data_IF_470726799026
#
_entry.id   IF_470726799026
#
_cell.length_a   1.000
_cell.length_b   1.000
_cell.length_c   1.000
_cell.angle_alpha   90.00
_cell.angle_beta   90.00
_cell.angle_gamma   90.00
#
_symmetry.space_group_name_H-M   'P 1'
#
loop_
_entity.id
_entity.type
_entity.pdbx_description
1 polymer ?
#
# COMPACT_ATOMS: atom_id res chain seq x y z
N UNK A 1 3.43 -16.18 13.87
CA UNK A 1 4.86 -16.07 13.66
C UNK A 1 4.88 -14.58 12.58
N UNK A 2 5.26 -13.77 13.61
CA UNK A 2 5.56 -12.37 13.29
C UNK A 2 6.60 -12.01 12.14
N UNK A 3 6.19 -11.41 11.37
CA UNK A 3 8.05 -11.45 10.12
C UNK A 3 8.15 -10.12 10.66
N UNK A 4 9.81 -10.59 10.20
CA UNK A 4 10.08 -9.01 10.77
C UNK A 4 10.17 -7.55 9.88
N UNK A 5 9.52 -6.65 10.67
CA UNK A 5 8.99 -5.02 10.35
C UNK A 5 10.25 -5.50 8.89
N UNK A 6 9.88 -4.35 7.71
CA UNK A 6 10.86 -3.81 6.91
C UNK A 6 11.87 -5.11 5.56
N UNK A 7 10.44 -5.92 5.08
CA UNK A 7 10.86 -6.70 4.04
C UNK A 7 10.73 -6.03 2.54
N UNK A 8 11.25 -5.53 2.13
CA UNK A 8 11.05 -4.40 0.86
C UNK A 8 9.78 -5.53 0.00
N UNK A 9 8.86 -4.88 -0.90
CA UNK A 9 8.40 -5.93 -1.90
C UNK A 9 9.03 -6.59 -2.61
N UNK A 10 9.73 -5.94 -3.07
CA UNK A 10 11.09 -6.80 -4.00
C UNK A 10 11.95 -8.01 -3.63
N UNK A 11 12.23 -7.90 -2.46
CA UNK A 11 13.12 -9.21 -1.68
C UNK A 11 11.72 -10.29 -1.43
N UNK A 12 10.86 -9.96 -0.93
CA UNK A 12 9.52 -10.97 -1.02
C UNK A 12 9.00 -11.86 -2.74
N UNK A 13 8.69 -10.65 -3.43
CA UNK A 13 8.50 -11.17 -4.76
C UNK A 13 10.00 -12.24 -5.23
N UNK A 14 11.07 -11.42 -5.05
CA UNK A 14 12.53 -12.69 -5.16
C UNK A 14 12.05 -13.85 -4.71
N UNK A 15 11.63 -13.65 -3.45
CA UNK A 15 11.53 -15.44 -2.81
C UNK A 15 10.68 -15.88 -3.46
N UNK A 16 9.67 -15.56 -3.92
CA UNK A 16 8.65 -16.24 -4.39
C UNK A 16 8.88 -16.42 -5.50
N UNK A 17 9.63 -15.96 -6.70
CA UNK A 17 10.39 -16.39 -7.66
C UNK A 17 10.99 -17.58 -7.23
N UNK A 18 11.76 -17.37 -6.53
CA UNK A 18 13.10 -18.48 -5.73
C UNK A 18 12.28 -19.83 -5.47
N UNK A 19 11.18 -19.68 -4.62
CA UNK A 19 10.24 -20.70 -4.01
C UNK A 19 9.86 -21.23 -5.24
N UNK A 20 8.65 -20.75 -6.33
CA UNK A 20 7.70 -21.66 -7.32
C UNK A 20 8.84 -22.09 -8.68
N UNK A 21 9.93 -21.47 -8.65
CA UNK A 21 10.89 -21.74 -9.46
C UNK A 21 11.55 -23.41 -9.29
N UNK A 22 11.96 -22.88 -7.90
CA UNK A 22 12.97 -24.12 -7.55
C UNK A 22 11.95 -25.57 -7.10
N UNK A 23 10.18 -25.28 -6.73
CA UNK A 23 9.43 -26.05 -6.44
C UNK A 23 9.04 -26.67 -7.78
N UNK A 24 9.20 -25.95 -9.31
CA UNK A 24 9.41 -26.64 -10.47
C UNK A 24 10.41 -27.37 -10.78
N UNK A 25 11.78 -26.81 -10.20
CA UNK A 25 12.65 -27.75 -10.54
C UNK A 25 12.89 -29.35 -9.77
N UNK A 26 12.51 -29.10 -8.54
CA UNK A 26 11.76 -29.81 -7.65
C UNK A 26 11.07 -31.08 -8.27
N UNK A 27 9.78 -30.57 -9.15
CA UNK A 27 9.15 -31.78 -9.69
C UNK A 27 9.75 -32.03 -10.90
N UNK A 28 10.93 -31.61 -11.50
CA UNK A 28 11.35 -32.08 -12.62
C UNK A 28 12.76 -33.06 -12.15
N UNK A 29 13.59 -32.43 -11.10
CA UNK A 29 14.14 -34.02 -10.23
C UNK A 29 13.38 -34.82 -9.95
N UNK A 30 12.38 -35.25 -9.28
CA UNK A 30 11.64 -36.13 -8.95
C UNK A 30 10.51 -36.93 -9.85
N UNK A 31 10.41 -36.21 -10.95
CA UNK A 31 9.92 -37.03 -12.42
C UNK A 31 11.37 -38.06 -12.78
N UNK A 32 12.68 -37.31 -12.73
CA UNK A 32 13.43 -38.45 -13.59
C UNK A 32 13.63 -39.35 -12.41
N UNK A 33 13.28 -39.89 -11.01
CA UNK A 33 13.82 -40.55 -10.13
C UNK A 33 12.01 -41.21 -10.25
N UNK A 34 11.06 -41.03 -10.22
CA UNK A 34 10.05 -42.03 -10.45
C UNK A 34 9.96 -42.94 -11.21
N UNK A 35 9.72 -44.40 -10.84
CA UNK A 35 9.13 -45.35 -11.23
C UNK A 35 8.11 -45.10 -12.36
N UNK A 36 7.99 -45.60 -14.08
CA UNK A 36 6.84 -45.44 -14.89
C UNK A 36 5.45 -46.06 -14.50
N UNK A 37 5.01 -46.61 -13.10
CA UNK A 37 3.90 -47.36 -12.34
C UNK A 37 3.20 -46.10 -12.43
N UNK A 38 3.68 -45.34 -11.81
CA UNK A 38 3.16 -43.84 -10.59
C UNK A 38 3.26 -42.91 -11.93
N UNK A 39 3.30 -42.83 -12.98
CA UNK A 39 3.01 -41.97 -14.15
C UNK A 39 2.28 -42.85 -15.02
N UNK A 40 1.15 -43.69 -14.81
CA UNK A 40 -0.19 -43.83 -15.71
C UNK A 40 -0.75 -42.49 -15.94
N UNK A 41 -0.88 -42.61 -17.45
CA UNK A 41 -1.86 -41.59 -18.03
C UNK A 41 -3.17 -41.13 -17.44
N UNK A 42 -4.28 -42.63 -16.63
CA UNK A 42 -5.06 -41.97 -15.29
C UNK A 42 -4.30 -41.29 -14.21
N UNK A 43 -3.67 -41.58 -13.74
CA UNK A 43 -3.08 -40.51 -12.72
C UNK A 43 -2.52 -39.34 -12.83
N UNK A 44 -2.19 -38.87 -14.57
CA UNK A 44 -1.98 -37.86 -15.13
C UNK A 44 -3.20 -37.09 -15.27
N UNK A 45 -3.81 -37.55 -15.61
CA UNK A 45 -5.59 -37.02 -15.74
C UNK A 45 -5.83 -36.37 -14.70
N UNK A 46 -6.02 -37.31 -13.45
CA UNK A 46 -6.28 -37.08 -11.94
C UNK A 46 -5.77 -35.89 -11.37
N UNK A 47 -4.40 -35.70 -11.50
CA UNK A 47 -3.32 -34.62 -11.04
C UNK A 47 -3.79 -33.60 -11.87
N UNK A 48 -3.69 -33.77 -13.33
CA UNK A 48 -4.59 -32.32 -14.03
C UNK A 48 -5.61 -31.16 -13.57
N UNK A 49 -6.60 -32.50 -12.91
CA UNK A 49 -7.80 -31.84 -12.15
C UNK A 49 -7.71 -31.39 -11.52
N UNK A 50 -6.88 -31.98 -10.53
CA UNK A 50 -6.34 -31.18 -9.01
C UNK A 50 -5.68 -29.81 -9.11
N UNK A 51 -4.95 -29.99 -10.31
CA UNK A 51 -4.11 -28.94 -10.62
C UNK A 51 -4.46 -27.26 -11.13
N UNK A 52 -6.00 -27.93 -11.99
CA UNK A 52 -7.29 -27.06 -12.35
C UNK A 52 -7.95 -26.30 -11.29
N UNK A 53 -8.11 -27.30 -10.47
CA UNK A 53 -8.88 -26.63 -9.41
C UNK A 53 -8.35 -25.28 -8.29
N UNK A 54 -6.87 -25.90 -7.87
CA UNK A 54 -5.98 -25.37 -7.28
C UNK A 54 -5.71 -24.09 -8.35
N UNK A 55 -5.44 -23.91 -9.39
CA UNK A 55 -5.16 -22.77 -10.41
C UNK A 55 -6.52 -21.65 -10.44
N UNK A 56 -7.90 -22.75 -10.29
CA UNK A 56 -8.65 -21.13 -10.25
C UNK A 56 -9.12 -20.82 -8.63
N UNK A 57 -9.14 -21.77 -7.85
CA UNK A 57 -8.95 -21.55 -6.51
C UNK A 57 -7.99 -20.20 -5.85
N UNK A 58 -6.26 -20.23 -6.97
CA UNK A 58 -5.38 -19.47 -6.86
C UNK A 58 -5.83 -17.99 -7.58
N UNK A 59 -6.20 -18.53 -8.45
CA UNK A 59 -6.72 -16.89 -9.55
C UNK A 59 -7.64 -16.22 -9.18
N UNK A 60 -8.76 -16.50 -8.28
CA UNK A 60 -9.79 -16.24 -7.43
C UNK A 60 -9.01 -14.95 -6.18
N UNK A 61 -8.36 -15.78 -5.80
CA UNK A 61 -7.52 -15.47 -4.87
C UNK A 61 -6.88 -14.31 -4.77
N UNK A 62 -5.76 -14.32 -6.15
CA UNK A 62 -4.97 -13.68 -6.53
C UNK A 62 -5.51 -12.35 -6.86
N UNK A 63 -7.17 -12.49 -7.81
CA UNK A 63 -7.97 -11.48 -8.28
C UNK A 63 -8.57 -10.72 -6.70
N UNK A 64 -8.61 -11.44 -6.04
CA UNK A 64 -9.22 -10.36 -4.60
C UNK A 64 -8.67 -9.92 -4.14
N UNK A 65 -7.34 -10.07 -3.56
CA UNK A 65 -6.12 -9.28 -3.08
C UNK A 65 -5.23 -8.33 -4.41
N UNK A 66 -5.51 -8.05 -5.53
CA UNK A 66 -5.01 -7.31 -6.48
C UNK A 66 -6.45 -6.05 -6.08
N UNK A 67 -7.37 -6.62 -6.26
CA UNK A 67 -8.80 -5.60 -6.12
C UNK A 67 -8.16 -4.58 -4.49
N UNK A 68 -8.06 -6.14 -3.69
CA UNK A 68 -8.17 -5.23 -2.00
C UNK A 68 -7.28 -4.33 -2.18
N UNK A 69 -5.87 -4.64 -2.61
CA UNK A 69 -4.72 -3.40 -2.87
C UNK A 69 -4.86 -2.33 -3.57
N UNK A 70 -5.14 -2.91 -4.50
CA UNK A 70 -6.25 -1.11 -5.48
C UNK A 70 -7.17 -0.45 -4.50
N UNK A 71 -7.83 -1.54 -4.00
CA UNK A 71 -8.97 -0.33 -3.47
C UNK A 71 -8.27 0.69 -2.12
N UNK A 72 -7.31 -0.67 -1.31
CA UNK A 72 -6.42 0.49 -0.40
C UNK A 72 -6.06 1.73 -1.08
N UNK A 73 -5.02 1.70 -1.94
CA UNK A 73 -4.54 2.52 -2.75
C UNK A 73 -5.68 3.60 -3.20
N UNK A 74 -6.08 3.48 -3.93
CA UNK A 74 -7.37 4.08 -4.34
C UNK A 74 -8.41 5.46 -3.56
N UNK A 75 -8.14 4.86 -2.21
CA UNK A 75 -8.99 5.20 -0.58
C UNK A 75 -7.99 6.33 -0.17
N UNK A 76 -6.13 5.94 -0.07
CA UNK A 76 -5.22 6.57 0.43
C UNK A 76 -5.49 7.86 -0.56
N UNK A 77 -5.55 7.62 -1.79
CA UNK A 77 -5.07 8.57 -2.91
C UNK A 77 -6.30 9.39 -2.52
N UNK A 78 -7.86 9.10 -2.33
CA UNK A 78 -8.73 10.13 -2.29
C UNK A 78 -8.91 10.96 -1.22
N UNK A 79 -8.79 10.20 0.06
CA UNK A 79 -8.19 10.83 1.21
C UNK A 79 -6.86 12.03 0.82
N UNK A 80 -5.63 11.75 0.89
CA UNK A 80 -5.06 12.87 0.71
C UNK A 80 -5.21 13.99 0.00
N UNK A 81 -6.16 13.45 -1.50
CA UNK A 81 -6.83 14.55 -2.11
C UNK A 81 -7.77 15.36 -1.52
N UNK A 82 -8.25 14.93 -0.39
CA UNK A 82 -9.47 15.77 0.69
C UNK A 82 -8.80 16.41 1.79
N UNK A 83 -7.38 16.10 2.34
CA UNK A 83 -6.65 16.48 3.03
C UNK A 83 -6.21 18.35 2.21
N UNK A 84 -5.63 17.72 0.95
CA UNK A 84 -5.12 18.66 0.24
C UNK A 84 -6.41 20.01 -0.03
N UNK A 85 -7.54 19.53 -0.33
CA UNK A 85 -8.62 20.56 -0.57
C UNK A 85 -9.02 21.44 0.89
N UNK A 86 -9.03 20.87 1.83
CA UNK A 86 -9.12 21.54 3.08
C UNK A 86 -7.71 22.58 3.90
N UNK A 87 -6.93 22.10 3.45
CA UNK A 87 -5.62 22.63 3.63
C UNK A 87 -5.82 23.79 2.85
N UNK A 88 -6.08 24.05 1.35
CA UNK A 88 -6.36 25.04 0.85
C UNK A 88 -7.52 26.01 1.48
N UNK A 89 -8.46 25.52 1.74
CA UNK A 89 -10.06 25.77 2.48
C UNK A 89 -9.71 26.94 3.45
N UNK A 90 -8.54 25.82 4.36
CA UNK A 90 -8.09 26.93 5.25
C UNK A 90 -7.19 28.28 5.17
N UNK A 91 -5.95 27.82 4.38
CA UNK A 91 -5.68 28.44 4.17
C UNK A 91 -6.14 30.02 3.57
N UNK A 92 -7.15 29.93 2.65
CA UNK A 92 -8.10 30.86 2.05
C UNK A 92 -8.98 31.51 2.92
N UNK A 93 -9.43 30.80 4.16
CA UNK A 93 -9.96 31.37 5.35
C UNK A 93 -9.24 32.37 6.33
N UNK A 94 -7.85 32.02 6.44
CA UNK A 94 -7.03 32.41 7.43
C UNK A 94 -6.44 33.92 6.61
N UNK A 95 -6.29 33.76 5.06
CA UNK A 95 -5.70 34.75 4.39
C UNK A 95 -7.11 36.06 4.55
N UNK A 96 -8.24 35.43 4.52
CA UNK A 96 -9.72 36.30 4.60
C UNK A 96 -9.72 36.69 6.17
N UNK A 97 -9.11 36.63 6.83
CA UNK A 97 -9.22 37.27 8.46
C UNK A 97 -8.11 38.38 8.35
N UNK A 98 -7.40 38.18 8.21
CA UNK A 98 -6.24 39.63 7.56
C UNK A 98 -4.96 39.66 8.35
N UNK A 99 -4.36 40.84 9.03
CA UNK A 99 -2.92 40.31 9.46
C UNK A 99 -2.90 40.06 10.94
N UNK A 100 -4.22 39.76 11.48
CA UNK A 100 -4.21 39.44 13.03
C UNK A 100 -4.07 37.86 12.80
N UNK A 101 -4.10 37.06 11.71
CA UNK A 101 -3.97 36.00 10.88
C UNK A 101 -2.36 35.82 11.06
N UNK A 102 -1.27 36.25 10.82
CA UNK A 102 -0.29 36.31 10.15
C UNK A 102 1.07 35.18 10.84
N UNK A 103 0.45 35.42 12.46
CA UNK A 103 1.66 34.17 13.03
C UNK A 103 0.36 32.92 13.02
N UNK A 104 -0.63 32.36 12.85
CA UNK A 104 -1.13 31.65 13.03
C UNK A 104 -1.03 30.82 11.69
N UNK A 105 -1.21 31.26 10.63
CA UNK A 105 -0.95 31.18 8.84
C UNK A 105 0.36 30.83 9.02
N UNK A 106 1.58 31.41 9.52
CA UNK A 106 3.06 30.86 9.83
C UNK A 106 3.59 29.30 10.25
N UNK A 107 2.46 29.33 11.50
CA UNK A 107 2.85 27.84 12.12
C UNK A 107 1.76 26.92 11.13
N UNK A 108 0.87 27.14 10.48
CA UNK A 108 0.33 26.67 9.56
C UNK A 108 0.85 25.56 8.60
N UNK A 109 1.69 26.79 8.29
CA UNK A 109 2.51 26.72 6.57
C UNK A 109 4.00 25.33 7.25
N UNK A 110 4.37 26.12 8.36
CA UNK A 110 4.97 25.10 9.02
C UNK A 110 4.57 23.63 9.34
N UNK A 111 3.38 23.41 9.78
CA UNK A 111 2.95 22.57 9.86
C UNK A 111 2.27 21.60 8.66
N UNK A 112 2.34 21.74 7.66
CA UNK A 112 2.05 21.25 6.18
C UNK A 112 3.06 20.78 5.80
N UNK A 113 3.81 21.85 5.93
CA UNK A 113 5.58 21.07 5.33
C UNK A 113 5.92 19.91 5.80
N UNK A 114 6.27 19.87 7.25
CA UNK A 114 6.13 18.83 8.12
C UNK A 114 5.55 17.86 7.93
N UNK A 115 4.30 18.01 7.78
CA UNK A 115 3.71 16.52 7.91
C UNK A 115 3.81 16.22 6.29
N UNK A 116 3.92 17.26 5.18
CA UNK A 116 4.09 16.70 3.52
C UNK A 116 5.57 15.64 4.03
N UNK A 117 6.99 16.12 4.22
CA UNK A 117 8.10 15.77 5.02
C UNK A 117 8.17 14.43 5.26
N UNK A 118 7.43 14.00 6.19
CA UNK A 118 7.14 13.19 7.00
C UNK A 118 6.37 11.93 6.38
N UNK A 119 4.75 12.27 5.73
CA UNK A 119 4.01 11.35 5.09
C UNK A 119 5.31 10.09 4.21
N UNK A 120 6.22 10.91 3.54
CA UNK A 120 6.88 10.31 2.88
C UNK A 120 8.48 9.59 3.14
N UNK A 121 8.42 9.58 4.65
CA UNK A 121 9.69 9.20 5.40
C UNK A 121 9.23 8.01 6.21
N UNK A 122 10.07 6.84 6.22
CA UNK A 122 10.08 5.70 6.43
C UNK A 122 10.05 5.27 8.15
N UNK A 123 9.38 6.58 8.61
CA UNK A 123 9.34 6.45 10.28
C UNK A 123 7.68 6.93 10.41
N UNK A 124 6.53 5.63 9.96
CA UNK A 124 5.74 5.62 10.10
C UNK A 124 4.49 6.57 12.22
N UNK A 125 6.02 5.92 12.89
CA UNK A 125 5.53 6.57 14.27
C UNK A 125 5.88 7.93 14.63
N UNK A 126 6.96 8.29 14.35
CA UNK A 126 7.34 9.83 14.18
C UNK A 126 6.05 10.50 13.10
N UNK A 127 5.71 10.18 12.55
CA UNK A 127 4.56 10.68 11.57
C UNK A 127 3.32 11.15 12.67
N UNK A 128 3.22 9.82 13.04
CA UNK A 128 2.16 10.43 14.30
C UNK A 128 1.85 11.23 15.24
N UNK A 129 3.14 10.77 16.06
CA UNK A 129 3.67 11.85 17.03
C UNK A 129 4.13 13.01 16.48
N UNK A 130 4.48 13.57 15.53
CA UNK A 130 4.75 15.02 14.80
C UNK A 130 3.89 15.68 14.47
N UNK A 131 2.15 14.65 13.94
CA UNK A 131 1.13 15.38 13.21
C UNK A 131 0.28 15.49 13.98
N UNK A 132 0.29 14.99 15.66
CA UNK A 132 -0.71 15.17 17.04
C UNK A 132 0.16 16.43 17.32
N UNK A 133 1.35 16.46 17.70
CA UNK A 133 2.05 17.85 18.33
C UNK A 133 1.91 19.01 17.30
N UNK A 134 1.82 19.26 16.00
CA UNK A 134 1.90 20.27 15.22
C UNK A 134 0.58 20.79 15.17
N UNK A 135 -0.14 19.57 15.10
CA UNK A 135 -1.95 19.68 15.16
C UNK A 135 -2.16 20.91 16.19
N UNK A 136 -1.92 20.44 17.71
CA UNK A 136 -2.26 20.74 18.44
C UNK A 136 -1.49 21.77 18.54
N UNK A 137 -0.13 22.56 18.87
CA UNK A 137 0.30 24.08 18.06
C UNK A 137 -0.58 25.14 17.36
N UNK A 138 -1.13 24.32 16.24
CA UNK A 138 -2.19 25.08 14.72
C UNK A 138 -3.43 25.22 15.99
N UNK A 139 -3.94 24.24 16.25
CA UNK A 139 -4.77 24.54 17.42
C UNK A 139 -5.28 25.19 18.42
N UNK A 140 -4.23 25.55 19.19
CA UNK A 140 -3.82 26.88 20.22
C UNK A 140 -3.95 28.46 19.59
N UNK A 141 -3.18 28.45 17.99
CA UNK A 141 -2.87 29.55 17.68
C UNK A 141 -4.31 29.96 17.36
N UNK A 142 -5.04 28.98 16.47
CA UNK A 142 -6.37 29.92 16.32
C UNK A 142 -7.07 29.90 17.30
N UNK A 143 -7.33 29.49 18.77
CA UNK A 143 -8.11 29.72 19.78
C UNK A 143 -7.44 31.09 20.35
N UNK A 144 -6.22 31.46 19.99
CA UNK A 144 -5.13 32.67 21.35
C UNK A 144 -6.03 34.05 19.35
N UNK A 145 -6.22 33.90 18.86
CA UNK A 145 -7.02 35.24 17.64
C UNK A 145 -7.97 35.71 18.77
N UNK A 146 -7.39 37.02 18.43
CA UNK A 146 -8.35 38.46 19.40
C UNK A 146 -9.47 39.02 18.01
N UNK A 147 -10.88 37.78 17.86
CA UNK A 147 -11.53 38.30 17.24
C UNK A 147 -12.68 39.76 17.48
N UNK A 148 -12.19 40.85 16.49
CA UNK A 148 -12.66 42.25 17.09
C UNK A 148 -14.06 42.19 16.10
N UNK A 149 -14.41 41.60 14.98
CA UNK A 149 -15.94 41.26 14.34
C UNK A 149 -16.03 40.08 14.66
N UNK A 150 -17.48 40.29 14.26
CA UNK A 150 -18.57 39.39 13.95
C UNK A 150 -18.15 38.03 12.65
N UNK A 151 -17.65 38.83 11.90
CA UNK A 151 -16.84 37.80 10.35
C UNK A 151 -15.84 36.86 10.85
N UNK A 152 -14.83 38.08 11.80
CA UNK A 152 -13.57 37.45 12.59
C UNK A 152 -14.20 35.87 13.14
N UNK A 153 -15.06 36.73 14.10
CA UNK A 153 -15.74 35.22 15.02
C UNK A 153 -16.33 34.15 14.69
N UNK A 154 -16.96 34.11 13.33
CA UNK A 154 -16.85 33.22 11.84
C UNK A 154 -15.86 32.21 11.27
N UNK A 155 -14.83 33.08 11.19
CA UNK A 155 -14.16 32.42 10.46
C UNK A 155 -13.10 31.20 11.40
N UNK A 156 -12.93 32.39 12.85
CA UNK A 156 -12.32 31.35 13.70
C UNK A 156 -13.18 30.03 14.16
N UNK A 157 -14.38 30.29 14.54
CA UNK A 157 -15.08 29.04 14.55
C UNK A 157 -15.35 27.98 13.77
N UNK A 158 -14.78 28.19 12.16
CA UNK A 158 -15.43 27.64 11.09
C UNK A 158 -13.71 26.52 10.89
N UNK A 159 -12.58 27.62 11.16
CA UNK A 159 -10.89 27.50 11.24
C UNK A 159 -11.18 25.84 12.54
N UNK A 160 -11.52 26.39 13.77
CA UNK A 160 -11.82 25.17 14.94
C UNK A 160 -12.61 24.04 13.98
N UNK A 161 -13.59 24.02 13.75
CA UNK A 161 -14.08 22.79 13.14
C UNK A 161 -13.42 22.05 12.28
N UNK A 162 -12.97 22.55 11.46
CA UNK A 162 -12.27 22.23 10.08
C UNK A 162 -10.73 21.57 10.89
N UNK A 163 -10.10 22.08 11.81
CA UNK A 163 -9.13 21.51 12.46
C UNK A 163 -9.32 20.24 13.32
N UNK A 164 -10.46 20.63 14.15
CA UNK A 164 -10.48 19.39 14.40
C UNK A 164 -11.40 17.91 13.26
N UNK A 165 -11.92 18.15 12.68
CA UNK A 165 -12.40 17.23 11.55
C UNK A 165 -10.79 16.43 10.76
N UNK A 166 -9.63 17.63 10.77
CA UNK A 166 -8.29 17.01 10.40
C UNK A 166 -7.98 16.12 11.32
N UNK A 167 -8.30 16.54 12.14
CA UNK A 167 -7.48 15.94 13.58
C UNK A 167 -7.93 14.27 13.65
N UNK A 168 -9.20 14.37 13.66
CA UNK A 168 -9.63 12.81 13.40
C UNK A 168 -9.74 12.04 12.10
N UNK A 169 -9.19 12.63 10.90
CA UNK A 169 -9.21 12.44 9.83
C UNK A 169 -7.47 11.64 9.74
N UNK A 170 -6.77 12.68 10.38
CA UNK A 170 -5.27 12.53 10.25
C UNK A 170 -4.91 11.12 11.64
N UNK A 171 -6.06 10.95 12.75
CA UNK A 171 -6.30 9.92 13.77
C UNK A 171 -6.24 8.21 12.69
N UNK A 172 -7.29 8.29 12.06
CA UNK A 172 -7.84 7.68 11.48
C UNK A 172 -6.91 6.84 10.20
N UNK A 173 -6.12 8.01 9.63
CA UNK A 173 -4.52 7.16 8.40
C UNK A 173 -4.12 6.54 9.27
N UNK A 174 -3.59 7.27 10.60
CA UNK A 174 -2.66 6.55 11.00
C UNK A 174 -2.98 5.17 11.87
N UNK A 175 -4.16 4.73 12.26
CA UNK A 175 -4.48 3.21 12.86
C UNK A 175 -5.31 2.65 11.39
N UNK A 176 -5.32 3.12 10.14
CA UNK A 176 -5.37 2.41 8.97
C UNK A 176 -4.11 2.06 8.46
N UNK A 177 -2.58 2.73 8.59
CA UNK A 177 -1.16 2.15 8.57
C UNK A 177 -1.26 0.78 8.55
N UNK A 178 -2.29 -0.28 9.00
CA UNK A 178 -1.90 -1.70 8.76
C UNK A 178 -2.45 -2.07 7.37
N UNK A 179 -1.32 -2.85 7.52
CA UNK A 179 -1.72 -3.45 5.46
C UNK A 179 -2.74 -4.38 5.47
N UNK A 180 -3.83 -3.57 4.54
CA UNK A 180 -4.50 -3.86 4.42
C UNK A 180 -4.93 -5.38 3.48
N UNK A 181 -3.56 -6.25 3.09
CA UNK A 181 -3.59 -7.51 2.97
C UNK A 181 -3.03 -8.64 4.44
N UNK A 182 -4.04 -9.06 4.08
CA UNK A 182 -3.44 -10.05 5.38
C UNK A 182 -2.75 -11.28 5.17
N UNK A 183 -1.29 -10.83 5.68
CA UNK A 183 -0.17 -12.11 5.62
C UNK A 183 -0.75 -13.62 5.21
N UNK A 184 -1.42 -14.56 6.08
CA UNK A 184 -2.10 -15.97 5.71
C UNK A 184 -2.29 -15.63 4.42
N UNK A 185 -3.15 -15.04 3.74
CA UNK A 185 -3.63 -15.20 2.46
C UNK A 185 -2.76 -14.99 1.30
N UNK A 186 -1.70 -14.32 1.30
CA UNK A 186 -0.83 -14.56 0.44
C UNK A 186 0.32 -15.73 0.71
N UNK A 187 0.45 -16.01 1.88
CA UNK A 187 1.31 -17.53 1.66
C UNK A 187 0.58 -18.59 1.60
N UNK A 188 -0.61 -18.66 1.84
CA UNK A 188 -1.74 -19.79 1.04
C UNK A 188 -1.79 -19.52 -0.34
N UNK A 189 -1.60 -18.27 -1.08
CA UNK A 189 -1.64 -18.33 -2.22
C UNK A 189 -0.27 -19.08 -2.98
N UNK A 190 0.57 -18.39 -2.37
CA UNK A 190 2.37 -18.71 -2.49
C UNK A 190 2.05 -20.25 -2.47
N UNK A 191 1.78 -21.16 -1.54
CA UNK A 191 2.00 -22.50 -1.46
C UNK A 191 1.31 -23.19 -2.42
N UNK A 192 -0.18 -22.64 -3.15
CA UNK A 192 -0.33 -23.22 -3.90
C UNK A 192 -0.01 -23.10 -5.52
N UNK A 193 0.47 -21.86 -5.80
CA UNK A 193 1.17 -21.46 -6.65
C UNK A 193 2.32 -22.14 -6.81
N UNK A 194 3.29 -22.46 -5.25
CA UNK A 194 4.29 -23.30 -5.14
C UNK A 194 4.32 -25.18 -5.57
N UNK A 195 2.45 -25.52 -5.32
CA UNK A 195 1.98 -26.59 -5.56
C UNK A 195 2.07 -27.06 -7.19
N UNK A 196 1.43 -26.29 -7.75
CA UNK A 196 1.56 -25.99 -9.06
C UNK A 196 2.32 -26.27 -9.67
N UNK A 197 3.48 -25.54 -9.35
CA UNK A 197 4.68 -25.52 -10.43
C UNK A 197 5.48 -26.45 -10.44
N UNK A 198 5.37 -27.06 -8.91
CA UNK A 198 5.83 -28.69 -8.63
C UNK A 198 5.25 -29.47 -9.31
N UNK A 199 3.66 -29.64 -9.80
CA UNK A 199 3.15 -30.51 -10.37
C UNK A 199 3.34 -30.50 -12.16
N UNK A 200 3.38 -29.08 -12.41
CA UNK A 200 3.84 -28.76 -13.83
C UNK A 200 5.64 -29.17 -13.83
N UNK A 201 6.22 -28.78 -13.30
CA UNK A 201 7.63 -30.03 -13.39
C UNK A 201 7.91 -31.43 -13.04
N UNK A 202 6.79 -32.09 -12.19
CA UNK A 202 7.06 -33.37 -12.16
C UNK A 202 6.01 -34.41 -13.15
N UNK A 203 5.36 -33.63 -14.19
CA UNK A 203 4.64 -34.25 -15.29
C UNK A 203 5.50 -33.60 -16.64
N UNK A 204 5.99 -32.84 -16.66
CA UNK A 204 6.68 -31.51 -17.84
C UNK A 204 7.74 -32.89 -18.27
N UNK A 205 7.91 -32.82 -19.77
CA UNK A 205 9.16 -33.48 -20.37
C UNK A 205 10.37 -32.70 -19.96
N UNK A 206 11.54 -32.80 -19.51
CA UNK A 206 12.33 -32.55 -19.65
C UNK A 206 13.26 -31.50 -20.55
N UNK A 207 12.64 -30.86 -20.66
CA UNK A 207 12.57 -30.13 -22.03
C UNK A 207 13.24 -28.86 -22.13
N UNK A 208 14.05 -27.83 -23.01
CA UNK A 208 14.16 -26.66 -22.63
C UNK A 208 12.69 -25.57 -23.01
N UNK A 209 12.44 -25.62 -23.86
CA UNK A 209 10.92 -24.97 -23.71
C UNK A 209 10.19 -25.13 -22.93
N UNK A 210 9.76 -26.33 -21.75
CA UNK A 210 9.33 -26.52 -20.35
C UNK A 210 9.75 -25.38 -19.47
N UNK A 211 11.11 -25.42 -19.40
CA UNK A 211 12.06 -24.84 -18.72
C UNK A 211 12.09 -23.20 -18.95
N UNK A 212 11.89 -23.38 -20.19
CA UNK A 212 11.56 -21.13 -20.26
C UNK A 212 10.04 -20.94 -19.75
N UNK A 213 9.40 -21.91 -19.95
CA UNK A 213 8.02 -21.76 -20.42
C UNK A 213 7.54 -21.65 -18.57
N UNK A 214 7.98 -22.36 -17.36
CA UNK A 214 8.04 -21.99 -16.24
C UNK A 214 8.94 -20.93 -15.90
N UNK A 215 10.30 -20.75 -16.43
CA UNK A 215 10.88 -19.79 -15.64
C UNK A 215 9.62 -18.31 -15.88
N UNK A 216 9.54 -18.19 -17.41
CA UNK A 216 8.26 -17.02 -17.77
C UNK A 216 7.19 -17.07 -16.31
N UNK A 217 6.68 -18.28 -16.20
CA UNK A 217 5.23 -18.12 -15.51
C UNK A 217 5.64 -17.99 -14.08
N UNK A 218 6.92 -18.50 -13.69
CA UNK A 218 7.71 -17.85 -11.87
C UNK A 218 7.77 -16.22 -12.20
N UNK A 219 8.37 -15.99 -13.19
CA UNK A 219 8.88 -14.35 -13.26
C UNK A 219 7.12 -13.75 -13.53
N UNK A 220 6.30 -14.02 -14.21
CA UNK A 220 5.04 -13.48 -14.34
C UNK A 220 4.21 -13.06 -12.70
N UNK A 221 3.96 -14.53 -12.36
CA UNK A 221 3.62 -14.78 -10.97
C UNK A 221 3.84 -13.52 -9.53
N UNK A 222 5.54 -13.91 -9.91
CA UNK A 222 6.17 -13.00 -8.66
C UNK A 222 6.06 -11.55 -9.43
N UNK A 223 6.00 -11.25 -10.32
CA UNK A 223 5.54 -9.88 -10.71
C UNK A 223 4.39 -9.57 -10.49
N UNK A 224 2.94 -10.29 -10.35
CA UNK A 224 1.66 -10.10 -10.12
C UNK A 224 1.95 -9.57 -8.50
N UNK A 225 2.75 -10.43 -7.87
CA UNK A 225 2.75 -10.45 -6.32
C UNK A 225 3.35 -9.13 -6.05
N UNK A 226 4.53 -8.93 -6.45
CA UNK A 226 5.17 -7.63 -6.62
C UNK A 226 4.55 -6.66 -6.45
N UNK A 227 3.26 -6.31 -8.10
CA UNK A 227 2.69 -5.21 -7.85
C UNK A 227 1.67 -5.32 -6.91
N UNK A 228 1.08 -6.12 -5.99
CA UNK A 228 -0.10 -6.39 -5.13
C UNK A 228 0.86 -5.41 -3.75
N UNK A 229 1.63 -6.05 -3.56
CA UNK A 229 2.55 -5.65 -2.33
C UNK A 229 2.79 -3.80 -2.72
N UNK A 230 3.24 -4.02 -3.77
CA UNK A 230 3.54 -2.18 -3.70
C UNK A 230 2.69 -1.68 -4.09
N UNK A 231 1.26 -1.37 -4.28
CA UNK A 231 -0.03 -1.29 -4.34
C UNK A 231 -0.26 -1.26 -2.61
N UNK A 232 0.25 -2.12 -2.20
CA UNK A 232 -0.42 -2.06 -0.30
C UNK A 232 0.40 -1.24 0.40
N UNK A 233 1.68 -0.71 0.03
CA UNK A 233 2.35 -0.14 0.63
C UNK A 233 2.51 1.17 -0.26
N UNK A 234 1.07 2.14 -0.32
CA UNK A 234 0.91 3.55 -1.09
C UNK A 234 1.66 4.38 -0.54
N UNK A 235 2.54 4.53 0.43
CA UNK A 235 3.76 5.80 0.83
C UNK A 235 4.69 5.35 0.22
N UNK A 236 5.75 3.89 -0.12
CA UNK A 236 6.59 3.59 -0.15
C UNK A 236 6.57 3.01 -1.89
N UNK A 237 7.59 2.14 -2.23
CA UNK A 237 7.65 1.25 -3.71
C UNK A 237 8.09 2.29 -4.78
N UNK A 238 7.44 1.77 -5.96
CA UNK A 238 7.79 2.54 -7.19
C UNK A 238 6.40 3.40 -7.58
N UNK A 239 5.30 2.06 -7.36
CA UNK A 239 3.96 2.74 -7.60
C UNK A 239 3.16 3.88 -6.23
N UNK A 240 3.95 5.52 -6.31
CA UNK A 240 3.61 5.59 -5.37
C UNK A 240 2.35 6.59 -5.53
N UNK A 241 1.75 7.10 -4.23
CA UNK A 241 0.88 8.43 -4.20
C UNK A 241 0.97 9.33 -4.13
N UNK A 242 0.34 9.92 -5.73
CA UNK A 242 1.44 11.30 -5.86
C UNK A 242 1.36 12.25 -4.89
N UNK A 243 2.90 12.85 -4.95
CA UNK A 243 2.66 13.87 -3.86
C UNK A 243 2.16 15.32 -4.44
N UNK A 244 1.96 14.91 -5.63
CA UNK A 244 1.48 16.13 -6.57
C UNK A 244 0.24 17.37 -5.77
N UNK A 245 -1.01 16.67 -5.41
CA UNK A 245 -1.68 17.38 -4.48
C UNK A 245 -1.66 18.49 -3.47
N UNK A 246 -0.68 17.35 -2.33
CA UNK A 246 0.07 18.40 -1.56
C UNK A 246 1.09 19.45 -1.88
N UNK A 247 1.74 18.87 -2.52
CA UNK A 247 3.21 19.68 -3.21
C UNK A 247 2.07 20.88 -3.83
N UNK A 248 1.25 21.11 -4.64
CA UNK A 248 0.40 22.13 -5.31
C UNK A 248 0.05 22.74 -4.64
N UNK A 249 -0.98 22.38 -3.12
CA UNK A 249 -1.26 22.76 -2.14
C UNK A 249 -0.61 23.88 -1.29
N UNK A 250 0.89 23.10 -1.12
CA UNK A 250 1.92 23.66 -0.57
C UNK A 250 2.73 25.24 -1.45
N UNK A 251 2.58 24.97 -3.04
CA UNK A 251 3.30 26.00 -3.33
C UNK A 251 2.01 26.88 -3.84
N UNK A 252 0.70 26.90 -3.71
CA UNK A 252 -0.23 28.20 -3.48
C UNK A 252 -0.45 28.75 -2.49
N UNK A 253 -0.15 27.97 -1.35
CA UNK A 253 -0.08 28.70 0.03
C UNK A 253 1.38 29.09 0.54
N UNK A 254 2.24 28.80 -0.62
CA UNK A 254 3.55 29.95 0.03
C UNK A 254 3.49 30.84 -1.07
N UNK A 255 2.57 31.11 -2.17
CA UNK A 255 2.23 32.51 -2.92
C UNK A 255 1.32 33.68 -2.49
#
# INVERSE_FOLDING_TARGET
MEMPESLSPVVVASIIFACTFAAALFGMVLHRKLPDHHLNDESKEVEKLVMGLIATLAALVLGLLVASAKSSFDRQSAELRQVSATVLELDGLLAHFGPGASEARQRFHSAVSVATAKIWSNDNVRLGLANHVEANAFYDSIQNLSPNTEAQRFIQKRALEISAALRQTSALMIERVGSSIPWPFLTILVFWLSVLFLGFGLFASVNATVLVALLIGALSVSSGIFLILELDQPYQGLIRVSDAPLRNALAQINQ
#
